data_IF_023527262823
#
_entry.id   IF_023527262823
#
_cell.length_a   1.000
_cell.length_b   1.000
_cell.length_c   1.000
_cell.angle_alpha   90.00
_cell.angle_beta   90.00
_cell.angle_gamma   90.00
#
_symmetry.space_group_name_H-M   'P 1'
#
loop_
_entity.id
_entity.type
_entity.pdbx_description
1 polymer ?
#
# COMPACT_ATOMS: atom_id res chain seq x y z
N UNK A 1 -14.50 22.93 -1.97
CA UNK A 1 -13.48 21.92 -1.78
C UNK A 1 -14.52 20.88 -2.12
N UNK A 2 -14.19 19.86 -2.92
CA UNK A 2 -14.80 18.72 -3.07
C UNK A 2 -15.20 18.32 -2.16
N UNK A 3 -15.63 17.74 -1.40
CA UNK A 3 -16.35 16.65 -0.56
C UNK A 3 -15.40 15.24 -0.81
N UNK A 4 -14.44 14.40 -0.32
CA UNK A 4 -14.02 13.27 -1.29
C UNK A 4 -14.94 12.16 -0.14
N UNK A 5 -15.77 11.89 -1.40
CA UNK A 5 -17.11 10.84 -0.76
C UNK A 5 -15.99 9.43 -0.22
N UNK A 6 -15.58 9.20 0.75
CA UNK A 6 -14.92 7.78 0.69
C UNK A 6 -15.45 7.12 1.05
N UNK A 7 -15.81 5.87 0.73
CA UNK A 7 -16.72 4.90 0.33
C UNK A 7 -16.74 4.37 1.51
N UNK A 8 -18.09 3.64 1.70
CA UNK A 8 -17.85 3.75 3.37
C UNK A 8 -17.96 1.80 3.47
N UNK A 9 -16.64 1.57 4.36
CA UNK A 9 -16.61 0.05 4.78
C UNK A 9 -18.07 -0.75 5.29
N UNK A 10 -18.94 -1.66 4.21
CA UNK A 10 -20.00 -2.17 4.61
C UNK A 10 -20.17 -3.66 4.88
N UNK A 11 -19.09 -4.18 4.12
CA UNK A 11 -18.66 -5.67 3.83
C UNK A 11 -19.91 -6.66 3.12
N UNK A 12 -20.45 -5.56 2.17
CA UNK A 12 -21.48 -6.04 1.10
C UNK A 12 -21.47 -7.74 0.86
N UNK A 13 -20.19 -8.27 0.51
CA UNK A 13 -19.72 -9.73 0.28
C UNK A 13 -19.60 -10.35 1.26
N UNK A 14 -19.98 -10.40 2.92
CA UNK A 14 -20.32 -11.22 4.30
C UNK A 14 -18.85 -11.69 4.31
N UNK A 15 -17.73 -11.00 3.77
CA UNK A 15 -16.20 -11.37 3.95
C UNK A 15 -15.82 -11.65 5.12
N UNK A 16 -15.14 -12.77 5.83
CA UNK A 16 -14.98 -13.34 6.95
C UNK A 16 -13.80 -11.98 7.51
N UNK A 17 -13.28 -12.14 8.80
CA UNK A 17 -12.29 -11.10 9.41
C UNK A 17 -11.12 -11.14 8.98
N UNK A 18 -11.01 -11.83 8.52
CA UNK A 18 -9.59 -12.83 7.85
C UNK A 18 -9.29 -12.60 6.42
N UNK A 19 -10.55 -12.55 5.37
CA UNK A 19 -10.43 -12.29 4.03
C UNK A 19 -10.24 -10.39 4.33
N UNK A 20 -11.09 -9.53 5.00
CA UNK A 20 -11.19 -8.35 5.24
C UNK A 20 -9.83 -7.71 5.59
N UNK A 21 -9.01 -8.49 6.43
CA UNK A 21 -7.70 -7.87 6.82
C UNK A 21 -6.89 -8.10 5.59
N UNK A 22 -6.90 -9.15 5.03
CA UNK A 22 -6.40 -9.48 3.86
C UNK A 22 -6.24 -8.37 2.75
N UNK A 23 -7.60 -7.94 2.53
CA UNK A 23 -8.11 -6.89 1.56
C UNK A 23 -7.62 -5.06 2.16
N UNK A 24 -7.79 -5.15 3.74
CA UNK A 24 -6.97 -3.83 4.11
C UNK A 24 -5.18 -3.88 4.13
N UNK A 25 -5.13 -4.93 3.60
CA UNK A 25 -3.13 -4.47 3.55
C UNK A 25 -3.29 -3.98 2.10
N UNK A 26 -4.35 -3.98 1.12
CA UNK A 26 -4.15 -2.75 -0.23
C UNK A 26 -4.20 -1.58 0.25
N UNK A 27 -4.68 -1.39 1.57
CA UNK A 27 -5.92 0.03 1.55
C UNK A 27 -5.27 1.09 1.22
N UNK A 28 -3.80 1.24 1.28
CA UNK A 28 -3.66 2.58 1.09
C UNK A 28 -3.44 3.48 -0.58
N UNK A 29 -3.06 2.17 -1.82
CA UNK A 29 -3.56 1.74 -3.07
C UNK A 29 -4.81 1.83 -3.58
N UNK A 30 -5.86 1.25 -2.70
CA UNK A 30 -7.24 1.56 -2.73
C UNK A 30 -7.92 2.60 -2.04
N UNK A 31 -7.20 3.30 -1.28
CA UNK A 31 -7.57 4.72 -1.19
C UNK A 31 -7.43 5.59 -1.89
N UNK A 32 -5.60 5.87 -2.25
CA UNK A 32 -5.66 6.56 -3.85
C UNK A 32 -6.08 6.87 -4.78
N UNK A 33 -6.52 5.14 -5.63
CA UNK A 33 -7.36 5.01 -6.43
C UNK A 33 -8.90 5.48 -6.30
N UNK A 34 -8.95 5.15 -5.15
CA UNK A 34 -11.10 5.54 -4.54
C UNK A 34 -11.39 4.15 -4.75
N UNK A 35 -10.78 2.89 -5.00
CA UNK A 35 -11.39 1.85 -4.53
C UNK A 35 -12.38 1.55 -3.43
N UNK A 36 -13.10 0.32 -3.99
CA UNK A 36 -13.56 0.00 -2.18
C UNK A 36 -12.77 -1.10 -1.22
N UNK A 37 -12.93 -0.88 -0.18
CA UNK A 37 -12.06 -1.49 0.93
C UNK A 37 -12.63 -2.80 1.81
N UNK A 38 -13.60 -3.00 1.11
CA UNK A 38 -14.65 -3.84 1.72
C UNK A 38 -15.80 -5.54 1.06
N UNK A 39 -14.05 -5.44 -0.14
CA UNK A 39 -14.73 -6.24 -1.79
C UNK A 39 -13.46 -7.15 -2.17
N UNK A 40 -12.94 -8.26 -2.81
CA UNK A 40 -12.22 -8.53 -3.06
C UNK A 40 -12.20 -7.73 -4.74
N UNK A 41 -13.05 -7.36 -5.11
CA UNK A 41 -12.96 -6.49 -6.65
C UNK A 41 -12.38 -4.99 -5.93
N UNK A 42 -11.68 -4.54 -6.90
CA UNK A 42 -11.44 -3.11 -6.65
C UNK A 42 -12.68 -2.04 -6.54
N UNK A 43 -13.85 -2.69 -7.41
CA UNK A 43 -14.90 -1.68 -7.77
C UNK A 43 -15.86 -3.05 -7.30
N UNK A 44 -17.22 -2.40 -6.74
CA UNK A 44 -18.48 -2.99 -7.35
C UNK A 44 -18.99 -3.78 -8.04
N UNK A 45 -19.39 -4.95 -7.76
CA UNK A 45 -19.38 -5.89 -9.29
C UNK A 45 -18.19 -5.37 -10.48
N UNK A 46 -18.04 -6.12 -11.37
CA UNK A 46 -16.89 -6.27 -12.59
C UNK A 46 -16.89 -4.78 -12.83
N UNK A 47 -17.80 -3.82 -12.69
CA UNK A 47 -17.85 -2.10 -13.01
C UNK A 47 -18.39 -1.87 -14.46
N UNK A 48 -17.98 -1.20 -14.67
CA UNK A 48 -18.35 -0.77 -16.55
C UNK A 48 -16.91 -1.52 -17.09
N UNK A 49 -17.44 -1.53 -18.31
CA UNK A 49 -15.93 -2.19 -19.74
C UNK A 49 -14.43 -1.08 -19.70
N UNK A 50 -15.25 0.35 -19.53
CA UNK A 50 -13.84 1.49 -19.39
C UNK A 50 -13.24 1.34 -18.11
N UNK A 51 -14.13 0.67 -16.81
CA UNK A 51 -13.20 0.78 -15.77
C UNK A 51 -12.26 -0.63 -15.62
N UNK A 52 -12.74 -1.86 -16.38
CA UNK A 52 -11.62 -3.11 -16.18
C UNK A 52 -10.94 -2.46 -17.40
N UNK A 53 -11.09 -1.57 -18.47
CA UNK A 53 -9.76 -1.86 -19.50
C UNK A 53 -8.94 -0.71 -18.90
N UNK A 54 -9.41 -0.20 -17.98
CA UNK A 54 -8.27 1.32 -16.99
C UNK A 54 -7.82 0.47 -16.54
N UNK A 55 -8.07 -0.81 -15.67
CA UNK A 55 -7.41 -1.38 -15.09
C UNK A 55 -6.27 -2.14 -15.67
N UNK A 56 -6.50 -3.24 -16.75
CA UNK A 56 -6.40 -3.69 -17.52
C UNK A 56 -4.68 -2.72 -18.01
N UNK A 57 -5.04 -1.81 -18.39
CA UNK A 57 -3.91 -0.95 -18.86
C UNK A 57 -3.01 -0.17 -17.75
N UNK A 58 -3.27 -0.37 -16.54
CA UNK A 58 -2.74 -0.11 -15.20
C UNK A 58 -1.79 -1.02 -15.03
N UNK A 59 -2.13 -2.19 -15.08
CA UNK A 59 -1.29 -3.67 -14.99
C UNK A 59 -0.36 -3.67 -16.01
N UNK A 60 -0.93 -3.31 -17.43
CA UNK A 60 0.22 -3.47 -18.50
C UNK A 60 1.30 -2.27 -18.17
N UNK A 61 1.16 -1.14 -18.24
CA UNK A 61 1.85 0.17 -18.03
C UNK A 61 2.82 0.36 -17.37
N UNK A 62 2.38 0.12 -15.73
CA UNK A 62 2.80 0.52 -14.40
C UNK A 62 3.59 -0.40 -14.01
N UNK A 63 3.16 -1.98 -13.99
CA UNK A 63 3.57 -3.18 -13.80
C UNK A 63 4.76 -4.52 -15.07
N UNK A 64 3.85 -4.13 -15.97
CA UNK A 64 4.25 -4.87 -17.41
C UNK A 64 3.79 -6.41 -16.73
N UNK A 65 2.46 -6.41 -16.71
CA UNK A 65 1.45 -7.83 -16.15
C UNK A 65 0.79 -7.82 -17.66
N UNK A 66 0.97 -8.82 -18.18
CA UNK A 66 0.12 -9.25 -19.94
C UNK A 66 -0.81 -10.49 -19.54
N UNK A 67 0.20 -11.28 -18.61
CA UNK A 67 -0.47 -12.70 -18.10
C UNK A 67 -0.14 -13.40 -17.54
N UNK A 68 -0.41 -14.34 -16.31
CA UNK A 68 -0.49 -15.48 -15.43
C UNK A 68 1.50 -15.57 -14.72
N UNK A 69 2.29 -15.40 -16.02
CA UNK A 69 3.52 -15.71 -15.73
C UNK A 69 4.60 -14.40 -15.53
N UNK A 70 4.01 -13.18 -15.75
CA UNK A 70 4.54 -12.21 -15.28
C UNK A 70 3.75 -11.63 -14.74
N UNK A 71 2.23 -11.76 -13.79
CA UNK A 71 1.53 -11.74 -12.43
C UNK A 71 2.49 -12.60 -11.33
N UNK A 72 3.32 -13.62 -12.33
CA UNK A 72 3.87 -14.79 -10.25
C UNK A 72 5.19 -14.12 -10.39
N UNK A 73 6.05 -14.00 -11.39
CA UNK A 73 7.61 -13.18 -11.99
C UNK A 73 7.08 -11.87 -10.87
N UNK A 74 6.39 -10.76 -10.98
CA UNK A 74 5.76 -9.80 -10.96
C UNK A 74 5.74 -9.87 -8.86
N UNK A 75 5.04 -10.91 -8.16
CA UNK A 75 4.77 -11.13 -6.77
C UNK A 75 6.19 -11.57 -6.40
N UNK A 76 6.62 -12.36 -7.12
CA UNK A 76 8.23 -13.06 -6.63
C UNK A 76 8.80 -11.98 -6.31
N UNK A 77 9.15 -11.16 -6.90
CA UNK A 77 9.86 -9.63 -7.45
C UNK A 77 9.66 -8.75 -5.88
N UNK A 78 8.27 -8.55 -5.73
CA UNK A 78 7.84 -7.84 -4.66
C UNK A 78 7.98 -8.00 -3.55
N UNK A 79 7.83 -9.85 -2.91
CA UNK A 79 7.88 -10.51 -1.79
C UNK A 79 9.82 -10.71 -1.62
N UNK A 80 10.44 -10.37 -2.36
CA UNK A 80 12.22 -10.83 -2.28
C UNK A 80 12.64 -9.37 -2.42
N UNK A 81 12.23 -8.26 -2.82
CA UNK A 81 12.98 -7.31 -3.07
C UNK A 81 13.01 -5.96 -1.73
N UNK A 82 14.02 -5.70 -1.21
CA UNK A 82 14.61 -4.83 -0.35
C UNK A 82 14.90 -3.81 -1.36
N UNK A 83 13.94 -2.42 -1.32
CA UNK A 83 14.19 -1.37 -1.99
C UNK A 83 15.47 -0.62 -1.33
N UNK A 84 16.13 -0.81 -0.54
CA UNK A 84 16.99 -0.18 -0.06
C UNK A 84 17.70 -0.75 1.45
N UNK A 85 18.93 -0.90 0.95
CA UNK A 85 19.46 -1.50 2.81
C UNK A 85 19.53 -0.27 3.70
N UNK A 86 19.47 -0.63 5.31
CA UNK A 86 20.05 0.22 5.91
C UNK A 86 20.92 1.10 5.79
N UNK A 87 22.33 0.83 5.06
CA UNK A 87 23.12 1.63 4.62
C UNK A 87 22.91 2.75 3.51
N UNK A 88 22.03 2.05 2.15
CA UNK A 88 21.55 3.12 1.33
C UNK A 88 20.28 4.18 1.85
N UNK A 89 20.13 3.70 3.11
CA UNK A 89 18.95 5.11 3.77
C UNK A 89 20.02 5.78 4.30
N UNK A 90 21.06 5.24 5.44
CA UNK A 90 22.08 6.35 6.10
C UNK A 90 22.40 7.21 5.18
N UNK A 91 22.77 6.76 3.94
CA UNK A 91 23.58 7.53 3.02
C UNK A 91 22.76 8.19 1.87
N UNK A 92 21.42 8.19 1.97
CA UNK A 92 20.51 9.58 1.30
C UNK A 92 20.25 10.20 2.24
N UNK A 93 20.26 9.55 3.64
CA UNK A 93 19.31 10.96 4.56
C UNK A 93 21.03 11.89 4.87
N UNK A 94 21.89 11.70 4.58
CA UNK A 94 23.30 12.34 4.75
C UNK A 94 23.77 12.80 3.57
N UNK A 95 22.93 12.67 2.33
CA UNK A 95 23.64 13.28 0.99
C UNK A 95 23.70 15.08 1.11
N UNK A 96 24.06 16.02 0.59
CA UNK A 96 24.33 17.33 0.81
C UNK A 96 23.05 17.63 0.23
N UNK A 97 22.40 17.57 -0.85
CA UNK A 97 21.61 17.40 -1.49
C UNK A 97 20.24 17.42 -0.70
N UNK A 98 19.77 16.21 0.40
CA UNK A 98 18.83 16.17 1.12
C UNK A 98 19.02 17.07 2.13
N UNK A 99 20.49 17.48 2.89
CA UNK A 99 20.10 18.56 3.56
C UNK A 99 20.36 20.04 2.66
N UNK A 100 20.29 20.38 1.56
CA UNK A 100 19.76 21.54 0.92
C UNK A 100 18.44 21.22 0.63
N UNK A 101 18.02 19.97 0.84
CA UNK A 101 16.31 19.91 0.19
C UNK A 101 16.11 20.43 1.79
N UNK A 102 16.46 20.84 2.90
CA UNK A 102 15.87 21.42 3.89
C UNK A 102 15.62 22.72 4.48
N UNK A 103 16.18 23.34 2.98
CA UNK A 103 15.92 25.08 3.04
C UNK A 103 14.87 25.38 2.24
N UNK A 104 14.01 24.53 1.33
CA UNK A 104 13.07 24.84 0.46
C UNK A 104 11.84 24.66 1.15
N UNK A 105 11.24 25.47 1.68
CA UNK A 105 10.09 26.10 2.66
C UNK A 105 9.07 24.70 2.90
N UNK A 106 7.99 24.77 2.59
CA UNK A 106 6.75 23.91 3.20
C UNK A 106 7.41 22.62 3.14
N UNK A 107 7.86 22.12 2.16
CA UNK A 107 8.28 20.65 2.11
C UNK A 107 9.97 20.59 2.67
N UNK A 108 10.66 21.12 3.21
CA UNK A 108 11.03 21.11 4.40
C UNK A 108 10.21 20.36 5.60
N UNK A 109 9.43 20.93 5.94
CA UNK A 109 8.53 20.60 7.35
C UNK A 109 7.82 19.15 7.53
N UNK A 110 7.52 18.93 5.96
CA UNK A 110 7.03 17.59 5.61
C UNK A 110 8.00 16.33 5.48
N UNK A 111 9.27 16.97 5.33
CA UNK A 111 10.47 16.04 5.43
C UNK A 111 11.36 15.63 6.45
N UNK A 112 11.12 17.07 7.26
CA UNK A 112 11.53 16.79 9.04
C UNK A 112 10.33 15.72 9.24
N UNK A 113 8.97 16.18 9.33
CA UNK A 113 8.46 14.86 10.30
C UNK A 113 8.18 13.64 10.05
N UNK A 114 8.46 13.41 8.54
CA UNK A 114 9.07 12.13 7.89
C UNK A 114 10.26 11.70 8.77
N UNK A 115 11.54 12.77 8.86
CA UNK A 115 12.31 12.23 9.50
C UNK A 115 12.04 12.01 11.14
N UNK A 116 11.28 13.13 12.09
CA UNK A 116 11.08 12.72 13.01
C UNK A 116 10.24 11.28 13.19
N UNK A 117 9.16 10.95 12.62
CA UNK A 117 8.73 9.59 12.27
C UNK A 117 9.11 8.46 12.79
N UNK A 118 10.59 8.64 11.81
CA UNK A 118 11.15 7.84 11.33
C UNK A 118 11.93 7.09 12.73
N UNK A 119 12.56 8.68 13.29
CA UNK A 119 13.65 8.83 14.47
C UNK A 119 12.45 8.35 15.76
N UNK A 120 11.15 8.84 16.01
CA UNK A 120 10.65 8.43 17.04
C UNK A 120 9.86 7.18 17.19
N UNK A 121 9.97 6.75 16.03
CA UNK A 121 8.85 5.35 16.16
C UNK A 121 10.24 4.08 16.20
N UNK A 122 11.47 5.03 16.55
CA UNK A 122 12.60 3.54 16.46
C UNK A 122 12.68 2.43 15.25
N UNK A 123 12.31 2.87 14.28
CA UNK A 123 12.24 2.42 13.19
C UNK A 123 12.81 1.18 13.07
N UNK A 124 12.71 -0.12 12.80
CA UNK A 124 13.50 -1.27 12.21
C UNK A 124 13.80 -1.42 10.72
N UNK A 125 14.97 -0.47 10.44
CA UNK A 125 15.08 -0.24 9.31
C UNK A 125 15.44 -1.66 8.31
N UNK A 126 15.57 -2.41 9.24
CA UNK A 126 15.24 -3.91 8.03
C UNK A 126 14.28 -4.64 7.37
N UNK A 127 12.89 -3.55 8.29
CA UNK A 127 11.67 -4.22 7.58
C UNK A 127 11.14 -2.38 6.83
N UNK A 128 11.66 -1.57 7.00
CA UNK A 128 11.60 -0.28 6.91
C UNK A 128 10.66 0.33 5.35
N UNK A 129 10.63 -0.73 4.10
CA UNK A 129 10.22 -0.40 3.21
C UNK A 129 9.38 -1.60 2.73
N UNK A 130 9.64 -2.90 3.40
CA UNK A 130 8.39 -4.08 3.14
C UNK A 130 6.76 -3.84 2.58
N UNK A 131 6.17 -3.16 4.01
CA UNK A 131 5.14 -2.47 3.79
C UNK A 131 4.46 -2.14 2.16
N UNK A 132 5.96 -1.46 1.62
CA UNK A 132 5.67 -1.09 0.02
C UNK A 132 5.36 -2.00 -0.97
N UNK A 133 6.06 -2.99 -0.53
CA UNK A 133 6.14 -4.03 -1.85
C UNK A 133 4.85 -5.11 -1.48
N UNK A 134 4.52 -5.14 -0.08
CA UNK A 134 3.55 -5.80 0.06
C UNK A 134 1.96 -5.10 0.27
N UNK A 135 2.26 -4.18 0.20
CA UNK A 135 0.84 -3.28 -0.25
C UNK A 135 0.26 -3.20 -1.49
N UNK A 136 1.66 -3.39 -2.66
CA UNK A 136 1.32 -3.13 -4.01
C UNK A 136 1.37 -4.39 -4.46
N UNK A 137 2.08 -5.55 -3.77
CA UNK A 137 1.39 -6.93 -4.10
C UNK A 137 -0.15 -6.95 -4.20
N UNK A 138 -0.78 -6.94 -2.78
CA UNK A 138 -1.93 -7.30 -2.46
C UNK A 138 -3.09 -6.01 -3.54
N UNK A 139 -2.70 -5.08 -3.80
CA UNK A 139 -3.26 -4.61 -4.34
C UNK A 139 -3.22 -5.11 -6.00
N UNK A 140 -2.47 -5.44 -6.82
CA UNK A 140 -1.82 -6.18 -7.69
C UNK A 140 -2.85 -7.64 -8.16
N UNK A 141 -2.96 -8.68 -6.54
CA UNK A 141 -3.72 -9.62 -6.70
C UNK A 141 -4.74 -9.38 -6.87
N UNK A 142 -5.25 -8.30 -6.37
CA UNK A 142 -6.81 -8.10 -6.57
C UNK A 142 -7.23 -7.44 -7.89
N UNK A 143 -6.43 -6.42 -8.56
CA UNK A 143 -6.51 -6.23 -9.74
C UNK A 143 -6.53 -7.25 -10.74
N UNK A 144 -5.30 -8.48 -10.65
CA UNK A 144 -5.18 -9.92 -11.45
C UNK A 144 -6.46 -10.28 -11.37
N UNK A 145 -7.46 -10.37 -10.25
CA UNK A 145 -8.50 -11.28 -10.08
C UNK A 145 -9.54 -10.25 -10.83
N UNK A 146 -9.92 -9.59 -10.73
CA UNK A 146 -10.58 -8.27 -11.54
C UNK A 146 -10.61 -8.42 -12.73
N UNK A 147 -9.58 -8.74 -13.07
CA UNK A 147 -8.87 -8.69 -14.96
C UNK A 147 -9.32 -10.08 -15.34
N UNK A 148 -9.90 -10.95 -14.40
CA UNK A 148 -9.85 -12.64 -14.42
C UNK A 148 -8.34 -13.37 -15.60
N UNK A 149 -7.34 -12.85 -14.68
CA UNK A 149 -6.05 -13.52 -14.99
C UNK A 149 -5.93 -14.55 -13.81
N UNK A 150 -6.18 -14.76 -12.91
CA UNK A 150 -6.50 -15.84 -11.69
C UNK A 150 -7.78 -15.85 -11.38
N UNK A 151 -8.11 -16.75 -10.84
CA UNK A 151 -9.42 -16.99 -10.18
C UNK A 151 -9.58 -16.74 -8.88
N UNK A 152 -10.77 -16.80 -7.62
CA UNK A 152 -11.32 -16.36 -6.55
C UNK A 152 -10.07 -16.89 -5.49
N UNK A 153 -10.05 -18.06 -5.89
CA UNK A 153 -9.36 -18.76 -5.11
C UNK A 153 -8.06 -18.97 -5.44
N UNK A 154 -7.45 -18.67 -6.11
CA UNK A 154 -5.90 -18.34 -6.35
C UNK A 154 -5.83 -17.09 -5.98
N UNK A 155 -6.54 -16.19 -5.91
CA UNK A 155 -6.69 -14.87 -5.47
C UNK A 155 -6.52 -14.82 -3.95
N UNK A 156 -6.89 -15.69 -3.06
CA UNK A 156 -7.44 -15.42 -1.71
C UNK A 156 -5.99 -16.05 -1.14
N UNK A 157 -5.31 -17.50 -1.82
CA UNK A 157 -4.15 -18.13 -1.79
C UNK A 157 -3.09 -16.75 -1.70
N UNK A 158 -2.90 -16.25 -3.16
CA UNK A 158 -1.48 -15.57 -3.45
C UNK A 158 -1.92 -14.25 -2.44
N UNK A 159 -3.04 -13.84 -1.70
CA UNK A 159 -3.38 -12.78 -0.29
C UNK A 159 -3.06 -13.31 0.85
N UNK A 160 -2.84 -14.87 1.24
CA UNK A 160 -3.10 -15.17 2.52
C UNK A 160 -1.29 -15.62 3.06
N UNK A 161 -0.37 -15.88 1.46
CA UNK A 161 0.66 -15.95 1.19
C UNK A 161 1.50 -14.61 1.34
N UNK A 162 0.74 -13.58 0.91
CA UNK A 162 1.39 -12.12 1.47
C UNK A 162 1.13 -11.68 2.66
N UNK A 163 0.11 -11.87 3.20
CA UNK A 163 -0.30 -11.70 4.68
C UNK A 163 0.41 -12.43 5.32
N UNK A 164 0.73 -13.59 5.21
CA UNK A 164 2.04 -13.88 6.06
C UNK A 164 3.03 -13.64 5.74
N UNK A 165 3.29 -12.68 5.08
CA UNK A 165 4.83 -11.85 4.97
C UNK A 165 4.64 -10.88 5.78
N UNK A 166 3.88 -10.15 5.74
CA UNK A 166 3.14 -8.82 6.43
C UNK A 166 2.87 -8.85 8.11
N UNK A 167 2.44 -10.11 8.37
CA UNK A 167 2.11 -10.76 9.83
C UNK A 167 3.40 -10.83 10.12
N UNK A 168 4.48 -11.85 9.49
CA UNK A 168 6.19 -11.72 10.00
C UNK A 168 6.80 -10.33 10.35
N UNK A 169 6.61 -9.02 9.12
CA UNK A 169 7.18 -8.17 9.51
C UNK A 169 6.82 -7.29 10.53
N UNK A 170 5.21 -7.21 10.64
CA UNK A 170 4.58 -5.98 11.28
C UNK A 170 3.39 -6.32 12.24
N UNK A 171 3.16 -5.34 13.63
CA UNK A 171 2.93 -5.86 14.88
C UNK A 171 1.49 -4.92 14.80
N UNK A 172 1.18 -3.93 13.59
CA UNK A 172 0.01 -2.95 14.07
C UNK A 172 -0.31 -2.44 12.48
N UNK A 173 -1.45 -1.67 11.84
CA UNK A 173 -1.46 -0.92 11.17
C UNK A 173 -0.61 0.24 11.18
N UNK A 174 -0.11 0.83 12.16
CA UNK A 174 0.58 1.85 12.26
C UNK A 174 2.22 1.69 11.84
N UNK A 175 2.60 0.62 12.31
CA UNK A 175 3.53 0.46 11.82
C UNK A 175 3.87 0.10 10.32
N UNK A 176 3.20 -0.91 9.40
CA UNK A 176 2.87 -1.15 8.27
C UNK A 176 2.20 -0.22 7.75
N UNK A 177 1.42 1.40 8.55
CA UNK A 177 1.12 2.69 7.37
C UNK A 177 2.43 3.11 7.24
N UNK A 178 3.33 3.01 8.34
CA UNK A 178 4.67 3.89 8.88
C UNK A 178 5.40 3.10 7.31
N UNK A 179 5.76 2.05 7.55
CA UNK A 179 6.55 1.12 6.40
C UNK A 179 6.84 1.58 5.07
N UNK A 180 4.82 1.59 4.92
CA UNK A 180 4.91 1.59 3.61
C UNK A 180 4.96 3.11 2.88
N UNK A 181 4.64 4.51 3.78
CA UNK A 181 4.55 5.35 3.73
C UNK A 181 6.53 6.30 3.14
N UNK A 182 7.55 5.56 4.39
CA UNK A 182 8.76 5.18 4.49
C UNK A 182 9.35 5.14 2.61
N UNK A 183 8.92 3.41 2.13
CA UNK A 183 9.32 3.12 1.00
C UNK A 183 8.42 3.75 0.13
N UNK A 184 7.38 4.31 -0.07
CA UNK A 184 7.11 5.28 -1.32
C UNK A 184 7.96 6.66 -0.75
N UNK A 185 8.49 7.31 -0.31
CA UNK A 185 9.16 8.34 0.25
C UNK A 185 10.53 7.73 -1.01
N UNK A 186 11.32 7.07 -0.45
CA UNK A 186 12.76 6.20 -0.83
C UNK A 186 12.56 6.77 -2.39
N UNK A 187 11.29 5.57 -2.83
CA UNK A 187 10.91 5.28 -4.01
C UNK A 187 10.24 6.44 -5.49
N UNK A 188 10.23 7.40 -4.48
CA UNK A 188 10.37 8.84 -5.05
C UNK A 188 11.19 9.88 -5.01
N UNK A 189 12.51 9.68 -4.20
CA UNK A 189 13.68 10.10 -3.99
C UNK A 189 13.81 11.37 -4.75
N UNK A 190 13.95 10.70 -6.38
CA UNK A 190 15.09 11.49 -7.38
C UNK A 190 14.02 11.87 -8.05
N UNK A 191 12.61 12.21 -7.90
CA UNK A 191 11.35 12.46 -9.02
C UNK A 191 10.20 13.37 -7.64
N UNK A 192 11.02 14.20 -7.02
CA UNK A 192 9.71 13.96 -5.85
C UNK A 192 9.10 14.67 -5.93
N UNK A 193 7.98 14.66 -5.65
CA UNK A 193 6.67 15.49 -5.97
C UNK A 193 6.13 15.69 -4.53
N UNK A 194 6.12 17.53 -4.64
CA UNK A 194 5.06 17.20 -2.88
C UNK A 194 3.70 17.05 -2.89
N UNK A 195 3.12 17.21 -3.88
CA UNK A 195 1.90 17.38 -4.08
C UNK A 195 1.38 15.42 -3.76
N UNK A 196 2.15 14.97 -4.34
CA UNK A 196 2.06 13.17 -4.16
C UNK A 196 2.34 12.77 -3.10
N UNK A 197 3.27 13.06 -2.15
CA UNK A 197 3.38 12.78 -1.03
C UNK A 197 2.67 13.32 0.19
N UNK A 198 1.87 14.26 -0.18
CA UNK A 198 0.87 15.28 1.29
C UNK A 198 -0.16 14.10 0.56
N UNK A 199 -0.66 13.66 -0.29
CA UNK A 199 -1.85 12.94 -0.65
C UNK A 199 -1.63 11.26 -0.24
N UNK A 200 -0.47 10.80 -0.05
CA UNK A 200 0.27 9.55 0.35
C UNK A 200 -0.09 9.55 2.12
N UNK A 201 0.23 10.74 2.86
CA UNK A 201 0.38 11.64 4.58
C UNK A 201 -1.12 11.07 4.53
N UNK A 202 -2.02 12.31 3.65
CA UNK A 202 -2.78 12.38 3.73
C UNK A 202 -4.11 11.02 3.75
N UNK A 203 -3.80 9.67 3.03
CA UNK A 203 -4.32 8.53 3.11
C UNK A 203 -4.07 7.57 4.00
N UNK A 204 -2.94 7.64 4.97
CA UNK A 204 -2.21 7.53 6.26
C UNK A 204 -3.10 7.60 7.33
N UNK A 205 -2.96 9.13 7.08
CA UNK A 205 -3.72 9.95 8.58
C UNK A 205 -5.26 9.12 8.44
N UNK A 206 -6.31 9.57 6.80
CA UNK A 206 -7.41 8.65 7.00
C UNK A 206 -7.39 7.85 7.51
N UNK A 207 -6.64 6.76 6.99
CA UNK A 207 -6.72 4.91 7.72
C UNK A 207 -6.20 4.84 8.77
N UNK A 208 -5.83 5.66 9.56
CA UNK A 208 -5.50 5.36 11.12
C UNK A 208 -6.50 6.32 12.03
N UNK A 209 -7.31 6.88 11.33
CA UNK A 209 -7.99 7.79 12.02
C UNK A 209 -9.39 8.14 12.02
N UNK A 210 -10.23 7.88 10.78
CA UNK A 210 -11.37 7.94 9.86
C UNK A 210 -11.77 6.47 10.38
N UNK A 211 -13.29 6.80 11.09
CA UNK A 211 -14.06 5.61 11.49
C UNK A 211 -14.58 4.92 10.49
N UNK A 212 -14.54 5.16 9.17
CA UNK A 212 -14.77 4.14 8.01
C UNK A 212 -13.83 3.86 7.24
N UNK A 213 -12.67 4.27 8.05
CA UNK A 213 -11.48 3.31 7.01
C UNK A 213 -11.22 1.66 7.88
N UNK A 214 -11.11 1.28 6.89
CA UNK A 214 -10.69 -0.33 7.03
C UNK A 214 -9.52 -0.45 8.39
N UNK A 215 -8.66 0.39 8.57
CA UNK A 215 -7.83 -0.09 9.54
C UNK A 215 -8.50 0.35 10.94
N UNK A 216 -9.47 1.19 11.34
CA UNK A 216 -10.28 1.25 12.26
C UNK A 216 -11.08 0.20 12.30
N UNK A 217 -12.17 -0.46 11.34
CA UNK A 217 -12.55 -1.31 11.59
C UNK A 217 -12.43 -2.92 11.44
N UNK A 218 -11.10 -3.39 11.55
CA UNK A 218 -10.37 -4.36 11.07
C UNK A 218 -9.10 -4.54 11.96
N UNK A 219 -9.44 -5.45 13.76
CA UNK A 219 -8.17 -4.99 14.03
C UNK A 219 -6.90 -6.09 13.51
N UNK A 220 -5.92 -5.52 13.96
CA UNK A 220 -4.36 -6.00 13.35
C UNK A 220 -4.43 -7.53 13.62
N UNK A 221 -5.15 -8.34 15.01
CA UNK A 221 -5.38 -9.59 15.00
C UNK A 221 -6.54 -10.22 14.58
N UNK A 222 -7.21 -9.42 13.81
CA UNK A 222 -8.65 -10.76 13.27
C UNK A 222 -8.02 -11.51 12.07
N UNK A 223 -6.55 -11.52 11.50
CA UNK A 223 -6.10 -12.20 10.69
C UNK A 223 -5.38 -13.25 11.54
N UNK A 224 -6.99 -15.04 10.49
CA UNK A 224 -6.50 -16.00 10.75
C UNK A 224 -7.57 -16.63 12.13
N UNK A 225 -8.41 -15.35 12.68
CA UNK A 225 -9.13 -15.46 13.48
C UNK A 225 -10.34 -16.39 12.87
N UNK A 226 -11.04 -16.83 12.13
CA UNK A 226 -12.33 -17.73 11.52
C UNK A 226 -12.58 -18.56 11.94
#
# INVERSE_FOLDING_TARGET
MNSVTYNKFKNPANLSKSQLWLIATSAMLTELNKEFHDTLLPHHNYGTPVLLEESRQCLLRDWEIEDLADLSDTIKYLHTQQTFSRVQYWEYMTRPEFRKAQHFGDDERHLRTLLSMVNDYQFDLENSDFAWHYGRCSWIIRHAFYNQLITEEEAWSLLEENGNLIKQSFDSWESFGLSYLVGAQFWKRDNYNPISMRATIQNITYLLSNSNSPWLNIDWNDYGCD
#
